data_IF_338661589354
#
_entry.id   IF_338661589354
#
_cell.length_a   1.000
_cell.length_b   1.000
_cell.length_c   1.000
_cell.angle_alpha   90.00
_cell.angle_beta   90.00
_cell.angle_gamma   90.00
#
_symmetry.space_group_name_H-M   'P 1'
#
loop_
_entity.id
_entity.type
_entity.pdbx_description
1 polymer ?
#
# COMPACT_ATOMS: atom_id res chain seq x y z
N UNK A 1 86.47 36.16 -2.16
CA UNK A 1 86.10 37.96 -2.13
C UNK A 1 84.90 37.35 -3.31
N UNK A 2 83.97 38.46 -2.80
CA UNK A 2 82.12 39.12 -3.65
C UNK A 2 81.74 38.32 -4.34
N UNK A 3 80.19 38.41 -3.33
CA UNK A 3 78.81 38.52 -3.95
C UNK A 3 78.86 38.99 -5.27
N UNK A 4 77.23 38.63 -5.75
CA UNK A 4 75.93 39.35 -6.06
C UNK A 4 75.70 38.20 -7.45
N UNK A 5 73.87 38.31 -7.45
CA UNK A 5 72.46 38.94 -6.43
C UNK A 5 71.65 38.13 -7.53
N UNK A 6 70.13 37.07 -6.66
CA UNK A 6 69.40 36.96 -7.14
C UNK A 6 69.02 36.18 -8.80
N UNK A 7 68.19 35.34 -8.39
CA UNK A 7 66.69 35.33 -9.01
C UNK A 7 65.63 33.99 -8.05
N UNK A 8 64.55 34.91 -7.68
CA UNK A 8 63.40 34.23 -6.87
C UNK A 8 62.77 32.83 -7.83
N UNK A 9 62.94 31.64 -6.62
CA UNK A 9 62.15 30.71 -7.28
C UNK A 9 61.47 29.74 -6.42
N UNK A 10 61.26 30.80 -5.18
CA UNK A 10 60.44 29.86 -3.77
C UNK A 10 58.73 30.02 -4.26
N UNK A 11 58.10 28.97 -4.12
CA UNK A 11 56.53 28.47 -4.10
C UNK A 11 56.38 27.81 -5.49
N UNK A 12 56.11 27.20 -5.21
CA UNK A 12 54.80 26.03 -5.82
C UNK A 12 54.99 24.19 -5.10
N UNK A 13 55.69 23.71 -3.75
CA UNK A 13 55.73 22.24 -3.88
C UNK A 13 54.59 22.72 -2.60
N UNK A 14 53.81 22.45 -2.52
CA UNK A 14 52.62 22.47 -1.33
C UNK A 14 52.21 21.15 -1.80
N UNK A 15 52.45 19.85 -0.95
CA UNK A 15 51.91 19.15 -1.17
C UNK A 15 49.98 19.23 -1.41
N UNK A 16 49.58 19.04 -1.87
CA UNK A 16 48.02 19.04 -2.26
C UNK A 16 47.87 17.49 -2.60
N UNK A 17 47.74 16.31 -2.08
CA UNK A 17 46.98 15.31 -2.25
C UNK A 17 45.67 15.51 -1.64
N UNK A 18 45.06 16.32 -2.79
CA UNK A 18 43.25 16.04 -2.38
C UNK A 18 42.93 14.71 -2.82
N UNK A 19 43.03 13.88 -1.69
CA UNK A 19 41.86 12.91 -1.75
C UNK A 19 40.95 13.15 -2.17
N UNK A 20 40.69 13.01 -3.59
CA UNK A 20 39.09 12.42 -3.28
C UNK A 20 38.86 11.46 -2.95
N UNK A 21 38.40 11.84 -1.86
CA UNK A 21 36.89 10.49 -1.12
C UNK A 21 35.94 11.38 -1.98
N UNK A 22 35.17 11.04 -3.02
CA UNK A 22 34.33 10.59 -3.60
C UNK A 22 33.20 10.04 -2.34
N UNK A 23 33.03 10.54 -1.26
CA UNK A 23 32.02 9.94 -0.59
C UNK A 23 30.78 10.19 -1.58
N UNK A 24 30.98 8.65 -2.15
CA UNK A 24 29.39 8.63 -2.87
C UNK A 24 28.62 8.90 -1.31
N UNK A 25 28.05 9.74 -1.38
CA UNK A 25 26.55 9.69 -0.58
C UNK A 25 26.00 8.46 -0.57
N UNK A 26 26.25 7.82 0.17
CA UNK A 26 25.42 6.30 0.22
C UNK A 26 24.10 6.68 0.01
N UNK A 27 23.12 6.61 -1.11
CA UNK A 27 22.27 6.94 -1.49
C UNK A 27 21.23 5.84 -0.50
N UNK A 28 20.82 6.53 0.69
CA UNK A 28 19.40 5.25 1.49
C UNK A 28 18.86 5.69 0.33
N UNK A 29 18.49 4.35 -0.21
CA UNK A 29 17.41 4.06 -0.61
C UNK A 29 16.65 3.53 0.36
N UNK A 30 15.53 4.10 0.64
CA UNK A 30 14.50 3.79 1.40
C UNK A 30 13.65 2.87 1.18
N UNK A 31 14.31 1.78 2.03
CA UNK A 31 14.14 0.34 1.74
C UNK A 31 12.35 0.37 1.24
N UNK A 32 11.90 -0.80 -0.13
CA UNK A 32 10.63 -0.80 -0.33
C UNK A 32 10.14 -1.75 1.32
N UNK A 33 8.54 -1.13 1.46
CA UNK A 33 8.13 -1.34 3.09
C UNK A 33 7.13 -2.52 2.51
N UNK A 34 6.73 -3.03 1.04
CA UNK A 34 5.95 -4.34 0.99
C UNK A 34 6.31 -5.59 1.60
N UNK A 35 5.17 -5.98 2.05
CA UNK A 35 5.30 -7.11 2.77
C UNK A 35 5.95 -8.50 2.56
N UNK A 36 6.70 -8.11 0.69
CA UNK A 36 7.66 -9.12 0.71
C UNK A 36 9.12 -9.05 0.86
N UNK A 37 9.51 -9.27 1.83
CA UNK A 37 11.06 -9.39 2.63
C UNK A 37 11.20 -9.95 1.08
N UNK A 38 12.65 -9.38 0.46
CA UNK A 38 13.89 -9.29 -0.34
C UNK A 38 14.35 -11.25 -0.71
N UNK A 39 13.96 -11.87 0.07
CA UNK A 39 13.98 -13.22 -0.41
C UNK A 39 13.54 -13.52 -1.70
N UNK A 40 12.42 -12.35 -2.21
CA UNK A 40 11.58 -13.15 -3.41
C UNK A 40 12.44 -12.36 -4.87
N UNK A 41 13.35 -11.55 -4.47
CA UNK A 41 14.01 -11.14 -5.80
C UNK A 41 15.59 -11.98 -6.34
N UNK A 42 15.18 -12.94 -6.12
CA UNK A 42 16.15 -14.32 -6.58
C UNK A 42 15.83 -14.86 -7.95
N UNK A 43 14.07 -14.55 -8.31
CA UNK A 43 13.26 -15.32 -9.21
C UNK A 43 11.99 -14.89 -9.64
N UNK A 44 11.90 -13.94 -9.82
CA UNK A 44 9.99 -13.73 -10.37
C UNK A 44 9.71 -14.62 -11.33
N UNK A 45 10.14 -15.14 -12.41
CA UNK A 45 9.70 -16.58 -13.27
C UNK A 45 9.08 -17.47 -12.20
N UNK A 46 9.82 -18.17 -11.20
CA UNK A 46 9.37 -19.11 -10.79
C UNK A 46 8.05 -18.93 -9.73
N UNK A 47 7.77 -17.91 -9.73
CA UNK A 47 6.73 -17.40 -8.64
C UNK A 47 5.61 -17.17 -9.57
N UNK A 48 5.58 -16.36 -11.05
CA UNK A 48 4.90 -16.50 -11.71
C UNK A 48 4.34 -17.92 -12.25
N UNK A 49 5.86 -18.76 -12.41
CA UNK A 49 4.70 -20.31 -12.92
C UNK A 49 4.26 -21.05 -10.99
N UNK A 50 4.07 -20.22 -10.83
CA UNK A 50 3.59 -20.93 -9.21
C UNK A 50 2.16 -20.61 -8.81
N UNK A 51 1.79 -19.13 -9.68
CA UNK A 51 0.64 -18.51 -9.23
C UNK A 51 -1.18 -20.22 -9.17
N UNK A 52 -1.63 -20.14 -8.55
CA UNK A 52 -2.63 -21.30 -9.25
C UNK A 52 -3.53 -21.28 -10.63
N UNK A 53 -3.78 -22.35 -11.37
CA UNK A 53 -4.59 -22.33 -12.46
C UNK A 53 -5.98 -21.64 -11.89
N UNK A 54 -6.54 -21.26 -10.37
CA UNK A 54 -7.82 -20.74 -9.85
C UNK A 54 -7.96 -19.41 -9.53
N UNK A 55 -6.36 -18.44 -10.38
CA UNK A 55 -6.64 -17.33 -9.92
C UNK A 55 -6.81 -16.70 -12.05
N UNK A 56 -7.57 -15.80 -12.15
CA UNK A 56 -7.79 -15.33 -13.25
C UNK A 56 -7.49 -13.96 -13.73
N UNK A 57 -6.64 -13.34 -14.10
CA UNK A 57 -5.97 -12.05 -14.66
C UNK A 57 -7.16 -11.68 -15.54
N UNK A 58 -7.33 -10.24 -14.86
CA UNK A 58 -7.95 -9.33 -15.98
C UNK A 58 -7.79 -8.24 -16.10
N UNK A 59 -8.02 -6.97 -16.63
CA UNK A 59 -7.65 -5.72 -16.92
C UNK A 59 -8.92 -5.01 -17.37
N UNK A 60 -9.06 -3.65 -16.17
CA UNK A 60 -9.96 -2.50 -16.40
C UNK A 60 -9.43 -1.18 -17.23
N UNK A 61 -10.69 -0.91 -17.68
CA UNK A 61 -9.77 0.08 -18.55
C UNK A 61 -9.97 1.63 -17.55
N UNK A 62 -8.88 1.83 -16.79
CA UNK A 62 -9.16 3.00 -15.91
C UNK A 62 -8.38 4.60 -16.75
N UNK A 63 -9.75 5.12 -15.95
CA UNK A 63 -9.36 6.44 -16.08
C UNK A 63 -7.76 7.45 -15.67
N UNK A 64 -7.26 7.87 -16.15
CA UNK A 64 -5.93 8.33 -15.82
C UNK A 64 -6.19 9.28 -14.71
N UNK A 65 -6.72 10.34 -14.73
CA UNK A 65 -7.07 11.33 -13.72
C UNK A 65 -8.79 11.85 -13.08
N UNK A 66 -9.02 10.57 -12.35
CA UNK A 66 -10.40 11.05 -11.38
C UNK A 66 -10.87 12.03 -10.86
N UNK A 67 -10.16 13.22 -10.87
CA UNK A 67 -10.12 14.36 -10.20
C UNK A 67 -9.91 15.71 -10.90
N UNK A 68 -10.04 15.83 -12.11
CA UNK A 68 -10.35 16.67 -13.28
C UNK A 68 -10.89 16.47 -14.90
N UNK A 69 -11.63 17.55 -14.97
CA UNK A 69 -12.54 17.27 -15.71
C UNK A 69 -12.13 18.15 -17.45
N UNK A 70 -11.13 17.89 -17.59
CA UNK A 70 -10.13 18.33 -18.75
C UNK A 70 -10.09 16.97 -19.65
N UNK A 71 -10.48 17.39 -20.90
CA UNK A 71 -9.90 16.52 -22.30
C UNK A 71 -8.88 15.27 -22.06
N UNK A 72 -7.92 15.73 -21.37
CA UNK A 72 -6.83 14.88 -20.99
C UNK A 72 -6.41 13.96 -19.95
N UNK A 73 -7.63 14.16 -19.26
CA UNK A 73 -8.35 13.59 -17.34
C UNK A 73 -8.72 12.46 -18.09
N UNK A 74 -9.71 11.96 -19.07
CA UNK A 74 -10.49 10.99 -19.74
C UNK A 74 -9.65 9.93 -20.56
N UNK A 75 -8.43 10.03 -20.75
CA UNK A 75 -7.23 9.52 -20.98
C UNK A 75 -7.31 7.90 -19.98
N UNK A 76 -6.99 6.80 -20.75
CA UNK A 76 -7.47 5.73 -19.74
C UNK A 76 -6.18 4.68 -20.27
N UNK A 77 -5.97 4.20 -19.20
CA UNK A 77 -4.70 3.04 -19.08
C UNK A 77 -5.18 1.99 -18.76
N UNK A 78 -4.51 0.48 -18.87
CA UNK A 78 -4.90 -0.54 -18.41
C UNK A 78 -4.78 -1.20 -16.96
N UNK A 79 -5.79 -1.54 -16.46
CA UNK A 79 -5.18 -1.60 -14.85
C UNK A 79 -5.52 -3.02 -14.77
N UNK A 80 -4.69 -4.05 -14.05
CA UNK A 80 -4.56 -5.69 -14.05
C UNK A 80 -5.23 -5.03 -12.26
N UNK A 81 -6.27 -6.71 -12.63
CA UNK A 81 -6.76 -6.88 -11.69
C UNK A 81 -6.70 -8.56 -11.29
N UNK A 82 -7.08 -9.54 -10.83
CA UNK A 82 -7.11 -10.56 -10.78
C UNK A 82 -8.28 -11.20 -9.91
N UNK A 83 -8.56 -12.15 -9.81
CA UNK A 83 -9.90 -13.09 -9.61
C UNK A 83 -9.72 -13.98 -9.19
N UNK A 84 -10.02 -14.69 -7.88
CA UNK A 84 -10.03 -16.06 -7.60
C UNK A 84 -11.51 -17.03 -7.40
N UNK A 85 -12.01 -17.29 -8.34
CA UNK A 85 -14.03 -17.97 -8.08
C UNK A 85 -13.97 -19.14 -7.05
N UNK A 86 -12.91 -19.47 -6.89
CA UNK A 86 -13.05 -21.35 -5.96
C UNK A 86 -13.72 -21.37 -5.51
N UNK A 87 -14.08 -20.67 -4.42
CA UNK A 87 -14.91 -20.65 -3.09
C UNK A 87 -16.03 -19.79 -3.17
N UNK A 88 -16.47 -18.90 -4.52
CA UNK A 88 -17.28 -17.88 -3.98
C UNK A 88 -18.22 -18.24 -4.20
N UNK A 89 -19.35 -18.30 -3.26
CA UNK A 89 -20.82 -18.83 -2.94
C UNK A 89 -21.79 -17.96 -4.24
N UNK A 90 -21.17 -16.50 -4.30
CA UNK A 90 -22.46 -15.87 -5.37
C UNK A 90 -22.51 -16.05 -6.66
N UNK A 91 -22.20 -16.98 -7.22
CA UNK A 91 -22.15 -17.93 -8.58
C UNK A 91 -23.14 -19.10 -8.90
N UNK A 92 -23.37 -19.64 -7.48
CA UNK A 92 -24.52 -20.25 -7.79
C UNK A 92 -25.45 -20.40 -6.68
N UNK A 93 -26.89 -20.14 -6.58
CA UNK A 93 -28.34 -20.25 -5.80
C UNK A 93 -27.96 -19.28 -4.61
N UNK A 94 -28.58 -19.37 -3.34
CA UNK A 94 -28.93 -19.17 -2.39
C UNK A 94 -28.28 -17.48 -2.18
N UNK A 95 -27.17 -17.89 -2.19
CA UNK A 95 -25.88 -16.86 -1.60
C UNK A 95 -25.33 -15.46 -2.45
N UNK A 96 -26.21 -14.90 -3.19
CA UNK A 96 -26.13 -14.20 -4.12
C UNK A 96 -25.24 -12.92 -4.07
N UNK A 97 -25.12 -12.83 -2.31
CA UNK A 97 -24.47 -11.62 -2.17
C UNK A 97 -22.99 -12.19 -1.33
N UNK A 98 -22.70 -13.09 -2.05
CA UNK A 98 -21.62 -13.78 -0.71
C UNK A 98 -19.86 -12.80 -0.68
N UNK A 99 -19.23 -12.38 0.51
CA UNK A 99 -18.50 -11.15 0.06
C UNK A 99 -17.19 -11.32 -0.33
N UNK A 100 -16.87 -10.11 -0.72
CA UNK A 100 -15.66 -10.35 -1.42
C UNK A 100 -14.25 -9.32 -0.42
N UNK A 101 -13.26 -10.36 -0.89
CA UNK A 101 -11.66 -9.79 0.14
C UNK A 101 -11.21 -9.37 -1.18
N UNK A 102 -10.88 -8.51 -0.44
CA UNK A 102 -10.09 -7.65 -1.69
C UNK A 102 -8.59 -7.12 -1.38
N UNK A 103 -7.48 -7.35 -2.05
CA UNK A 103 -6.20 -7.03 -1.68
C UNK A 103 -6.00 -6.01 -2.40
N UNK A 104 -5.82 -4.63 -1.98
CA UNK A 104 -5.27 -3.16 -2.59
C UNK A 104 -3.63 -3.26 -2.58
N UNK A 105 -2.92 -3.47 -3.98
CA UNK A 105 -1.93 -3.75 -4.19
C UNK A 105 -0.91 -2.40 -3.59
N UNK A 106 0.67 -2.86 -3.10
CA UNK A 106 0.78 -1.57 -2.20
C UNK A 106 1.81 -1.20 -3.32
N UNK A 107 3.17 -0.88 -3.11
CA UNK A 107 4.12 -0.37 -4.36
C UNK A 107 5.00 -1.59 -4.94
N UNK A 108 4.47 -2.31 -5.57
CA UNK A 108 5.03 -3.51 -6.11
C UNK A 108 4.41 -4.24 -7.38
N UNK A 109 4.79 -5.00 -8.30
CA UNK A 109 3.89 -5.79 -9.07
C UNK A 109 3.26 -6.80 -8.31
N UNK A 110 1.57 -7.37 -8.38
CA UNK A 110 0.87 -7.81 -8.12
C UNK A 110 1.16 -9.74 -8.07
N UNK A 111 2.09 -10.03 -8.61
CA UNK A 111 2.83 -11.29 -8.90
C UNK A 111 3.02 -11.45 -7.67
N UNK A 112 4.11 -11.32 -7.24
CA UNK A 112 4.60 -11.63 -5.79
C UNK A 112 3.54 -11.56 -4.80
N UNK A 113 2.73 -10.63 -4.69
CA UNK A 113 1.49 -10.62 -3.87
C UNK A 113 0.81 -11.20 -3.71
N UNK A 114 0.09 -12.24 -4.74
CA UNK A 114 -0.78 -13.56 -4.77
C UNK A 114 -0.14 -14.70 -4.40
N UNK A 115 0.74 -14.90 -4.51
CA UNK A 115 2.11 -15.95 -3.73
C UNK A 115 1.48 -15.30 -2.44
N UNK A 116 1.85 -14.30 -1.85
CA UNK A 116 2.49 -14.03 -0.37
C UNK A 116 1.59 -13.55 0.44
N UNK A 117 0.50 -13.42 -0.03
CA UNK A 117 -0.74 -12.77 0.66
C UNK A 117 -1.88 -13.89 0.66
N UNK A 118 -1.41 -14.89 1.65
CA UNK A 118 -2.56 -15.80 2.06
C UNK A 118 -3.36 -15.53 2.57
N UNK A 119 -3.75 -14.61 3.69
CA UNK A 119 -4.90 -14.09 4.01
C UNK A 119 -6.38 -14.27 3.26
N UNK A 120 -5.98 -13.94 2.55
CA UNK A 120 -7.94 -13.99 1.68
C UNK A 120 -7.46 -15.47 1.29
N UNK A 121 -6.94 -15.84 0.76
CA UNK A 121 -6.84 -17.90 0.35
C UNK A 121 -7.16 -18.55 1.49
N UNK A 122 -6.44 -18.83 2.29
CA UNK A 122 -6.73 -19.14 3.81
C UNK A 122 -8.10 -18.82 4.03
N UNK A 123 -9.15 -17.84 4.55
CA UNK A 123 -10.12 -18.08 4.82
C UNK A 123 -11.23 -17.79 3.70
N UNK A 124 -10.88 -17.90 2.19
CA UNK A 124 -11.97 -17.83 1.26
C UNK A 124 -13.44 -18.98 1.12
N UNK A 125 -12.56 -20.06 1.54
CA UNK A 125 -13.43 -21.36 1.48
C UNK A 125 -14.68 -20.87 3.32
N UNK A 126 -14.02 -20.31 4.02
CA UNK A 126 -15.05 -20.11 5.42
C UNK A 126 -15.79 -19.04 4.94
N UNK A 127 -15.46 -18.27 4.20
CA UNK A 127 -16.48 -16.83 3.90
C UNK A 127 -17.39 -17.29 2.61
N UNK A 128 -16.49 -18.15 1.69
CA UNK A 128 -17.64 -18.53 0.31
C UNK A 128 -16.98 -17.33 -0.45
N UNK A 129 -16.09 -16.35 0.21
CA UNK A 129 -15.64 -15.12 -0.81
C UNK A 129 -15.09 -15.47 -2.14
N UNK A 130 -15.42 -14.09 -3.04
CA UNK A 130 -14.93 -14.17 -4.07
C UNK A 130 -13.25 -13.32 -3.47
N UNK A 131 -12.29 -13.81 -4.37
CA UNK A 131 -10.80 -12.93 -4.05
C UNK A 131 -10.24 -12.22 -4.89
N UNK A 132 -10.19 -10.53 -4.51
CA UNK A 132 -9.97 -9.98 -5.97
C UNK A 132 -8.29 -9.10 -5.20
N UNK A 133 -7.47 -9.62 -5.99
CA UNK A 133 -5.87 -8.81 -5.98
C UNK A 133 -6.01 -7.13 -7.09
N UNK A 134 -5.62 -6.07 -6.65
CA UNK A 134 -6.28 -5.04 -7.74
C UNK A 134 -4.72 -4.30 -7.47
N UNK A 135 -4.16 -4.50 -8.59
CA UNK A 135 -2.80 -3.64 -8.82
C UNK A 135 -2.69 -2.52 -8.75
N UNK A 136 -1.47 -1.68 -8.01
CA UNK A 136 -1.55 -0.47 -7.78
C UNK A 136 -1.19 0.19 -8.97
N UNK A 137 -1.59 1.37 -9.36
CA UNK A 137 -1.33 2.01 -10.72
C UNK A 137 0.04 2.84 -10.55
N UNK A 138 1.13 2.29 -11.69
CA UNK A 138 2.51 2.90 -11.77
C UNK A 138 3.02 1.64 -11.61
N UNK A 139 2.13 0.34 -11.13
CA UNK A 139 3.25 -1.07 -10.36
C UNK A 139 2.66 -2.09 -11.72
N UNK A 140 4.03 -2.91 -11.70
CA UNK A 140 3.86 -4.32 -12.17
C UNK A 140 3.18 -4.06 -14.06
N UNK A 141 1.99 -4.06 -13.95
CA UNK A 141 1.60 -4.45 -15.61
C UNK A 141 0.51 -3.02 -15.51
N UNK A 142 0.06 -2.98 -14.28
CA UNK A 142 -1.14 -1.18 -14.25
C UNK A 142 -0.05 -0.03 -14.35
N UNK A 143 0.18 0.34 -16.27
CA UNK A 143 1.45 1.28 -16.10
C UNK A 143 0.54 2.48 -16.91
N UNK A 144 0.52 3.54 -16.08
CA UNK A 144 -0.08 4.63 -17.35
C UNK A 144 1.11 5.27 -18.44
N UNK A 145 0.62 5.67 -19.35
CA UNK A 145 1.72 6.47 -20.44
C UNK A 145 2.72 5.06 -21.33
N UNK A 146 2.59 4.05 -21.15
CA UNK A 146 2.79 2.81 -21.78
C UNK A 146 4.31 1.89 -21.33
N UNK A 147 5.20 3.27 -20.51
CA UNK A 147 6.40 2.20 -19.36
C UNK A 147 5.89 3.35 -18.11
N UNK A 148 6.84 2.78 -17.32
CA UNK A 148 7.43 3.01 -15.85
C UNK A 148 8.56 3.77 -16.15
N UNK A 149 9.57 4.14 -17.15
CA UNK A 149 10.31 4.91 -17.51
C UNK A 149 9.27 6.14 -17.36
N UNK A 150 8.32 6.48 -18.69
CA UNK A 150 7.72 7.77 -19.41
C UNK A 150 6.74 7.58 -18.04
N UNK A 151 6.13 7.07 -17.48
CA UNK A 151 4.92 7.67 -16.22
C UNK A 151 5.60 7.92 -15.70
N UNK A 152 7.37 7.92 -14.90
CA UNK A 152 8.32 8.29 -14.03
C UNK A 152 8.90 9.55 -14.27
N UNK A 153 8.59 10.37 -15.87
CA UNK A 153 9.76 11.21 -16.43
C UNK A 153 9.92 12.22 -15.94
N UNK A 154 8.74 12.87 -15.58
CA UNK A 154 8.78 14.44 -15.28
C UNK A 154 7.16 14.72 -14.24
N UNK A 155 7.39 15.94 -13.37
CA UNK A 155 6.15 16.39 -12.76
C UNK A 155 5.09 16.19 -13.34
N UNK A 156 4.66 16.18 -14.89
CA UNK A 156 3.40 15.88 -15.68
C UNK A 156 2.84 14.80 -15.67
N UNK A 157 4.19 13.84 -15.94
CA UNK A 157 3.40 12.07 -15.77
C UNK A 157 2.95 11.92 -14.61
N UNK A 158 4.23 12.09 -13.39
CA UNK A 158 3.97 11.63 -11.86
C UNK A 158 2.91 12.15 -11.31
N UNK A 159 2.33 12.95 -11.59
CA UNK A 159 1.28 13.83 -11.19
C UNK A 159 0.07 12.94 -10.84
N UNK A 160 0.00 11.90 -11.53
CA UNK A 160 -0.95 10.81 -11.28
C UNK A 160 -0.74 10.00 -11.02
N UNK A 161 0.42 10.13 -9.60
CA UNK A 161 0.94 8.70 -9.28
C UNK A 161 0.97 9.11 -7.50
N UNK A 162 -0.42 9.32 -7.04
CA UNK A 162 -0.41 9.10 -5.93
C UNK A 162 -1.80 8.17 -5.33
N UNK A 163 -1.87 8.72 -3.54
CA UNK A 163 -2.69 7.38 -2.62
C UNK A 163 -4.12 7.88 -3.26
N UNK A 164 -4.86 8.89 -3.55
CA UNK A 164 -6.57 9.73 -3.86
C UNK A 164 -6.46 8.73 -5.17
N UNK A 165 -5.82 9.10 -6.21
CA UNK A 165 -6.10 8.58 -7.18
C UNK A 165 -6.16 6.93 -7.30
N UNK A 166 -5.27 6.30 -6.31
CA UNK A 166 -5.15 4.98 -6.46
C UNK A 166 -6.40 4.42 -5.89
N UNK A 167 -6.66 5.14 -4.50
CA UNK A 167 -7.86 4.35 -4.14
C UNK A 167 -9.21 4.85 -4.56
N UNK A 168 -9.43 5.82 -5.78
CA UNK A 168 -10.39 6.17 -6.79
C UNK A 168 -10.17 4.47 -7.78
N UNK A 169 -9.13 4.43 -8.26
CA UNK A 169 -9.30 3.12 -8.72
C UNK A 169 -9.43 1.65 -8.52
N UNK A 170 -9.13 1.69 -7.42
CA UNK A 170 -9.95 0.94 -6.38
C UNK A 170 -11.37 0.84 -5.99
N UNK A 171 -11.92 1.43 -5.80
CA UNK A 171 -13.07 2.19 -5.72
C UNK A 171 -14.12 1.49 -7.27
N UNK A 172 -13.29 2.08 -8.39
CA UNK A 172 -14.17 2.05 -9.99
C UNK A 172 -13.94 0.87 -9.98
N UNK A 173 -12.46 -0.34 -10.02
CA UNK A 173 -12.71 -2.00 -10.36
C UNK A 173 -13.88 -2.55 -9.70
N UNK A 174 -13.73 -1.99 -8.30
CA UNK A 174 -14.60 -2.80 -7.21
C UNK A 174 -16.50 -2.96 -7.30
N UNK A 175 -16.57 -1.52 -7.75
CA UNK A 175 -18.10 -1.55 -8.91
C UNK A 175 -18.41 -1.66 -9.78
N UNK A 176 -17.40 -1.93 -10.77
CA UNK A 176 -17.47 -2.96 -11.57
C UNK A 176 -17.51 -4.52 -11.79
N UNK A 177 -16.79 -4.83 -11.05
CA UNK A 177 -16.64 -6.40 -10.37
C UNK A 177 -18.21 -6.62 -9.81
N UNK A 178 -18.76 -5.22 -8.59
CA UNK A 178 -20.45 -6.28 -8.89
C UNK A 178 -20.94 -6.06 -9.24
N UNK A 179 -20.87 -4.68 -10.45
CA UNK A 179 -22.08 -4.97 -11.24
C UNK A 179 -21.87 -6.06 -12.24
N UNK A 180 -20.97 -6.34 -12.70
CA UNK A 180 -20.19 -7.15 -13.96
C UNK A 180 -21.09 -8.91 -13.31
N UNK A 181 -20.99 -9.38 -12.21
CA UNK A 181 -21.11 -10.38 -11.54
C UNK A 181 -22.45 -10.42 -10.61
N UNK A 182 -23.48 -9.71 -10.91
CA UNK A 182 -24.56 -9.39 -9.65
C UNK A 182 -24.27 -9.25 -8.50
N UNK A 183 -23.26 -8.88 -7.95
CA UNK A 183 -22.78 -8.89 -6.70
C UNK A 183 -22.94 -7.38 -5.94
N UNK A 184 -24.26 -6.52 -6.33
CA UNK A 184 -24.45 -5.46 -5.55
C UNK A 184 -24.27 -5.50 -4.33
N UNK A 185 -25.01 -6.09 -3.53
CA UNK A 185 -24.85 -6.29 -2.13
C UNK A 185 -23.99 -7.39 -1.21
N UNK A 186 -23.11 -7.82 -2.41
CA UNK A 186 -21.99 -8.32 -1.61
C UNK A 186 -21.17 -7.25 -0.55
N UNK A 187 -20.88 -7.30 0.55
CA UNK A 187 -19.87 -6.75 1.29
C UNK A 187 -18.37 -6.89 1.12
N UNK A 188 -17.47 -5.45 1.25
CA UNK A 188 -16.31 -5.66 0.79
C UNK A 188 -15.40 -5.61 2.00
N UNK A 189 -14.09 -6.25 2.30
CA UNK A 189 -13.54 -6.55 3.49
C UNK A 189 -12.22 -6.08 2.78
N UNK A 190 -11.55 -5.30 3.05
CA UNK A 190 -10.57 -4.61 2.27
C UNK A 190 -8.94 -5.50 3.36
N UNK A 191 -8.49 -6.15 2.93
CA UNK A 191 -7.20 -6.09 3.09
C UNK A 191 -5.62 -5.57 2.62
N UNK A 192 -5.05 -4.51 3.39
CA UNK A 192 -3.71 -4.24 2.93
C UNK A 192 -2.74 -4.71 4.09
N UNK A 193 -1.46 -4.00 3.33
CA UNK A 193 -0.14 -4.75 3.90
C UNK A 193 0.71 -3.89 3.75
N UNK A 194 1.40 -3.04 4.40
CA UNK A 194 2.19 -1.83 3.82
C UNK A 194 1.80 -0.94 3.16
N UNK A 195 2.19 0.34 3.20
CA UNK A 195 1.96 0.63 1.86
C UNK A 195 3.27 2.12 2.25
N UNK A 196 4.58 1.59 1.91
CA UNK A 196 6.15 2.04 1.77
C UNK A 196 5.49 3.22 0.74
N UNK A 197 5.54 4.18 0.73
CA UNK A 197 5.73 5.43 -0.12
C UNK A 197 7.01 4.88 -0.87
N UNK A 198 6.92 4.45 -2.06
CA UNK A 198 8.34 4.62 -3.42
C UNK A 198 9.00 5.57 -2.84
N UNK A 199 10.26 5.77 -3.22
CA UNK A 199 11.16 6.91 -3.44
C UNK A 199 10.31 8.23 -4.29
N UNK A 200 9.52 7.82 -5.30
CA UNK A 200 8.76 8.32 -6.80
C UNK A 200 7.31 9.12 -5.43
N UNK A 201 6.59 8.52 -4.25
CA UNK A 201 5.49 8.56 -3.69
C UNK A 201 6.08 9.85 -2.50
N UNK A 202 7.15 9.19 -1.92
CA UNK A 202 7.31 9.88 -0.99
C UNK A 202 7.85 11.73 -0.91
N UNK A 203 8.50 11.36 -2.53
CA UNK A 203 9.17 12.61 -2.73
C UNK A 203 7.52 14.16 -3.51
N UNK A 204 6.68 13.03 -3.61
CA UNK A 204 5.22 14.02 -3.79
C UNK A 204 4.35 14.38 -2.57
N UNK A 205 3.99 13.42 -1.84
CA UNK A 205 2.85 13.33 -0.98
C UNK A 205 3.18 12.69 0.35
N UNK A 206 3.94 11.31 0.41
CA UNK A 206 4.22 10.47 1.50
C UNK A 206 5.63 11.04 1.88
N UNK A 207 5.47 11.81 2.59
CA UNK A 207 7.11 12.63 2.93
C UNK A 207 6.82 12.21 4.70
N UNK A 208 7.56 10.96 4.75
CA UNK A 208 8.17 10.79 6.30
C UNK A 208 9.40 10.76 6.60
N UNK A 209 9.30 11.75 7.46
CA UNK A 209 10.54 12.27 8.30
C UNK A 209 11.31 11.34 8.96
N UNK A 210 11.48 10.13 8.12
CA UNK A 210 12.85 9.01 8.85
C UNK A 210 14.19 9.70 9.24
N UNK A 211 14.89 10.04 10.10
CA UNK A 211 16.32 10.31 10.53
C UNK A 211 16.98 9.12 11.17
N UNK A 212 18.12 9.15 11.35
CA UNK A 212 18.85 8.42 12.19
C UNK A 212 19.57 9.66 13.72
N UNK A 213 19.40 9.53 14.55
CA UNK A 213 20.01 9.83 15.67
C UNK A 213 21.38 9.17 16.42
N UNK A 214 21.59 9.63 17.52
CA UNK A 214 22.62 8.97 18.40
C UNK A 214 22.24 8.21 19.31
N UNK A 215 21.17 8.20 19.51
CA UNK A 215 20.56 6.90 20.00
C UNK A 215 20.61 5.80 19.51
N UNK A 216 20.71 5.46 17.90
CA UNK A 216 20.61 3.86 17.42
C UNK A 216 22.12 3.79 17.48
N UNK A 217 22.13 2.38 16.51
CA UNK A 217 23.90 1.98 16.34
C UNK A 217 24.32 2.10 15.01
N UNK A 218 23.84 3.43 14.40
CA UNK A 218 23.92 3.66 13.04
C UNK A 218 24.68 5.10 13.05
N UNK A 219 25.53 5.63 12.09
CA UNK A 219 26.29 7.20 12.05
C UNK A 219 24.60 7.97 12.39
N UNK A 220 25.02 8.67 12.88
CA UNK A 220 23.67 10.08 12.73
C UNK A 220 23.47 10.76 11.66
N UNK A 221 22.62 10.65 11.23
CA UNK A 221 21.64 11.20 9.80
C UNK A 221 20.27 11.51 9.94
N UNK A 222 20.56 12.28 10.77
CA UNK A 222 18.78 13.32 10.84
C UNK A 222 18.21 13.80 9.82
N UNK A 223 17.18 13.58 9.47
CA UNK A 223 16.18 14.13 8.74
C UNK A 223 16.15 15.88 8.27
N UNK A 224 16.90 16.36 7.35
CA UNK A 224 16.50 17.53 7.03
C UNK A 224 15.65 17.74 5.75
N UNK A 225 14.51 18.57 6.21
CA UNK A 225 13.37 18.67 5.03
C UNK A 225 14.23 19.84 4.09
N UNK A 226 14.97 20.21 3.89
CA UNK A 226 15.55 21.34 2.91
C UNK A 226 16.13 20.26 1.98
N UNK A 227 17.48 19.47 2.10
CA UNK A 227 17.87 18.51 1.36
C UNK A 227 16.93 17.95 0.89
N UNK A 228 16.16 17.49 1.73
CA UNK A 228 15.24 15.91 0.92
C UNK A 228 14.06 16.94 -0.57
N UNK A 229 13.69 18.34 0.09
CA UNK A 229 12.92 18.83 -1.15
C UNK A 229 14.30 19.53 -2.51
N UNK A 230 15.11 19.64 -1.98
CA UNK A 230 16.36 19.59 -2.97
C UNK A 230 16.64 18.19 -4.11
N UNK A 231 16.91 17.94 -3.51
CA UNK A 231 17.03 16.33 -4.40
C UNK A 231 16.05 15.38 -4.46
N UNK A 232 14.33 15.72 -3.88
CA UNK A 232 13.42 15.46 -4.85
C UNK A 232 12.90 16.03 -5.95
N UNK A 233 13.28 17.88 -5.92
CA UNK A 233 13.38 18.79 -7.10
C UNK A 233 14.17 17.99 -8.09
N UNK A 234 15.40 17.29 -7.86
CA UNK A 234 16.59 17.08 -8.51
C UNK A 234 16.61 15.78 -8.97
N UNK A 235 15.56 14.93 -8.67
CA UNK A 235 15.58 13.76 -8.71
C UNK A 235 14.44 13.23 -10.22
N UNK A 236 13.03 14.27 -9.50
CA UNK A 236 11.93 14.39 -9.92
C UNK A 236 11.66 15.38 -10.64
N UNK A 237 12.04 16.54 -10.31
CA UNK A 237 11.20 17.32 -10.74
C UNK A 237 10.00 17.96 -10.00
N UNK A 238 9.44 17.47 -8.89
CA UNK A 238 8.62 17.98 -7.93
C UNK A 238 8.88 18.12 -6.56
N UNK A 239 8.37 19.08 -6.08
CA UNK A 239 8.64 19.53 -4.82
C UNK A 239 7.74 18.56 -3.47
N UNK A 240 8.22 17.97 -2.51
CA UNK A 240 7.28 17.23 -1.68
C UNK A 240 5.95 18.08 -0.66
N UNK A 241 4.66 17.36 -1.00
CA UNK A 241 4.21 18.19 -0.02
C UNK A 241 3.90 17.56 1.41
N UNK A 242 4.90 18.16 2.52
CA UNK A 242 4.61 17.49 3.39
C UNK A 242 3.06 17.15 4.70
N UNK A 243 2.63 18.14 4.06
CA UNK A 243 1.50 18.25 4.93
C UNK A 243 -0.23 17.71 4.44
N UNK A 244 0.46 17.11 3.11
CA UNK A 244 -0.47 16.64 2.28
C UNK A 244 -1.43 15.55 2.57
N UNK A 245 -0.79 14.68 3.02
CA UNK A 245 -1.48 13.08 3.84
C UNK A 245 -2.04 13.64 5.41
N UNK A 246 -1.38 14.62 5.79
CA UNK A 246 -2.44 14.70 7.31
C UNK A 246 -3.08 15.67 6.71
N UNK A 247 -3.24 16.73 5.60
CA UNK A 247 -4.50 17.49 5.32
C UNK A 247 -6.05 16.65 5.11
N UNK A 248 -5.36 15.94 3.74
CA UNK A 248 -6.49 14.59 3.25
C UNK A 248 -7.08 13.56 3.81
N UNK A 249 -6.15 12.90 4.88
CA UNK A 249 -6.66 12.08 5.73
C UNK A 249 -6.82 12.57 6.60
N UNK A 250 -7.04 13.40 7.67
CA UNK A 250 -7.46 13.50 8.79
C UNK A 250 -6.87 14.05 10.21
N UNK A 251 -5.97 14.97 9.77
CA UNK A 251 -5.49 16.17 10.72
C UNK A 251 -4.41 16.17 11.53
N UNK A 252 -4.63 16.96 12.39
CA UNK A 252 -3.09 16.81 13.34
C UNK A 252 -3.83 16.06 14.63
N UNK A 253 -5.24 15.58 14.96
CA UNK A 253 -5.84 14.85 15.84
C UNK A 253 -6.48 13.42 15.72
N UNK A 254 -5.84 13.09 14.67
CA UNK A 254 -6.22 11.57 14.00
C UNK A 254 -7.32 10.47 14.86
N UNK A 255 -6.65 10.54 16.46
CA UNK A 255 -6.93 9.27 17.50
C UNK A 255 -8.56 10.05 17.51
N UNK A 256 -9.01 11.34 17.26
CA UNK A 256 -10.03 11.97 18.01
C UNK A 256 -11.21 11.70 16.94
N UNK A 257 -10.14 11.96 15.36
CA UNK A 257 -11.14 11.83 14.10
C UNK A 257 -11.88 10.14 13.95
N UNK A 258 -10.92 9.38 13.99
CA UNK A 258 -10.82 7.81 13.57
C UNK A 258 -12.38 7.24 15.19
N UNK A 259 -12.22 7.80 15.97
CA UNK A 259 -12.99 7.48 17.15
C UNK A 259 -14.14 8.03 17.33
N UNK A 260 -14.59 9.36 16.16
CA UNK A 260 -15.68 9.81 16.02
C UNK A 260 -16.43 9.38 14.85
N UNK A 261 -15.51 8.68 13.67
CA UNK A 261 -16.43 9.42 12.46
C UNK A 261 -15.62 7.61 12.21
N UNK A 262 -14.52 6.79 12.38
CA UNK A 262 -14.14 5.77 11.38
C UNK A 262 -14.90 4.54 12.20
N UNK A 263 -15.06 3.10 11.26
CA UNK A 263 -15.49 2.35 11.89
C UNK A 263 -15.31 0.81 11.26
N UNK A 264 -15.17 0.08 11.85
CA UNK A 264 -14.92 -1.45 11.02
C UNK A 264 -13.03 -1.46 10.39
N UNK A 265 -12.32 -1.09 11.54
CA UNK A 265 -10.82 -1.28 10.95
C UNK A 265 -10.08 -1.86 12.19
N UNK A 266 -8.98 -2.30 11.69
CA UNK A 266 -8.15 -3.47 12.60
C UNK A 266 -6.89 -2.70 12.56
N UNK A 267 -6.37 -2.57 12.79
CA UNK A 267 -4.43 -1.76 12.96
C UNK A 267 -4.25 -3.21 13.61
N UNK A 268 -3.53 -3.41 12.40
CA UNK A 268 -2.68 -5.16 12.90
C UNK A 268 -1.14 -4.63 13.14
N UNK A 269 -0.16 -4.85 14.31
CA UNK A 269 1.12 -4.70 14.16
C UNK A 269 2.09 -5.43 14.98
N UNK A 270 2.97 -6.01 14.16
CA UNK A 270 4.13 -6.78 14.79
C UNK A 270 5.14 -5.49 15.34
N UNK A 271 5.23 -6.26 16.81
CA UNK A 271 6.22 -5.26 17.49
C UNK A 271 7.74 -5.19 17.19
N UNK A 272 8.11 -6.36 16.43
CA UNK A 272 9.58 -6.36 15.71
C UNK A 272 9.24 -5.74 14.69
N UNK A 273 8.41 -4.90 14.05
CA UNK A 273 8.38 -4.17 12.87
C UNK A 273 8.88 -2.92 13.55
N UNK A 274 9.86 -1.67 12.77
CA UNK A 274 10.15 -0.55 13.69
C UNK A 274 8.68 0.21 12.43
N UNK A 275 8.32 -0.25 11.67
CA UNK A 275 7.03 1.06 11.33
C UNK A 275 5.69 0.92 12.23
N UNK A 276 5.90 -0.22 13.16
CA UNK A 276 4.92 -0.44 14.65
C UNK A 276 4.68 0.92 15.23
N UNK A 277 5.95 1.76 15.25
CA UNK A 277 6.14 3.03 16.09
C UNK A 277 5.05 4.33 15.42
N UNK A 278 5.22 4.05 14.22
CA UNK A 278 3.98 4.82 13.51
C UNK A 278 2.87 4.48 13.19
N UNK A 279 2.46 3.14 13.72
CA UNK A 279 1.08 2.71 13.69
C UNK A 279 0.34 3.10 14.76
N UNK A 280 -1.37 2.46 14.90
CA UNK A 280 -2.01 2.14 15.83
C UNK A 280 -1.94 1.23 17.08
N UNK A 281 -1.44 1.22 17.66
CA UNK A 281 -1.40 0.77 19.40
C UNK A 281 -2.23 0.10 20.17
N UNK A 282 -3.10 0.45 20.23
CA UNK A 282 -4.06 0.57 20.78
C UNK A 282 -5.86 0.68 20.05
N UNK A 283 -6.71 0.36 21.11
CA UNK A 283 -7.86 0.53 20.82
C UNK A 283 -8.67 1.72 20.21
N UNK A 284 -9.15 2.49 19.61
CA UNK A 284 -9.77 3.70 19.45
C UNK A 284 -11.17 4.10 19.83
N UNK A 285 -11.85 3.04 19.44
CA UNK A 285 -13.26 2.49 19.44
C UNK A 285 -13.74 0.88 19.65
N UNK A 286 -14.97 0.85 19.89
CA UNK A 286 -15.66 -0.82 20.03
C UNK A 286 -15.35 -1.28 18.28
N UNK A 287 -15.30 -0.56 17.49
CA UNK A 287 -15.17 -1.16 15.78
C UNK A 287 -13.73 -0.36 15.67
N UNK A 288 -12.76 0.24 15.75
CA UNK A 288 -11.56 0.94 15.71
C UNK A 288 -10.51 -0.07 16.40
N UNK A 289 -9.87 -0.96 16.61
CA UNK A 289 -9.62 -1.90 17.62
C UNK A 289 -7.96 -1.92 16.91
N UNK A 290 -7.20 -1.95 17.26
CA UNK A 290 -5.32 -2.27 17.47
C UNK A 290 -5.27 -3.97 17.66
N UNK A 291 -4.66 -4.97 16.98
CA UNK A 291 -3.92 -6.29 17.38
C UNK A 291 -3.23 -6.26 17.40
N UNK A 292 -2.36 -5.82 18.11
CA UNK A 292 -0.46 -6.15 18.30
C UNK A 292 0.60 -7.34 18.85
N UNK A 293 1.40 -7.58 18.28
CA UNK A 293 1.95 -8.86 18.84
C UNK A 293 3.56 -8.40 18.90
N UNK A 294 4.01 -9.19 20.34
CA UNK A 294 5.22 -9.02 20.32
C UNK A 294 6.63 -9.28 19.75
N UNK A 295 6.01 -10.26 19.10
CA UNK A 295 7.22 -11.22 18.02
C UNK A 295 6.75 -10.99 16.62
N UNK A 296 6.07 -10.45 16.57
CA UNK A 296 4.98 -9.95 15.17
C UNK A 296 6.37 -9.29 13.97
N UNK A 297 7.20 -9.53 13.19
CA UNK A 297 7.27 -8.96 12.22
C UNK A 297 6.39 -7.93 11.07
N UNK A 298 7.06 -7.42 10.32
CA UNK A 298 5.87 -7.03 9.36
C UNK A 298 4.73 -7.52 8.18
N UNK A 299 3.61 -6.99 8.45
CA UNK A 299 2.48 -7.87 8.08
C UNK A 299 2.35 -9.07 7.76
N UNK A 300 2.90 -10.01 9.38
CA UNK A 300 3.39 -11.58 9.10
C UNK A 300 1.71 -12.34 9.05
N UNK A 301 0.63 -11.13 9.98
CA UNK A 301 -0.64 -11.53 9.77
C UNK A 301 -1.72 -12.35 8.78
N UNK A 302 -1.29 -11.36 7.14
CA UNK A 302 -1.20 -10.88 5.96
C UNK A 302 -0.80 -12.51 5.44
N UNK A 303 -0.04 -12.57 5.32
CA UNK A 303 1.33 -13.90 5.32
C UNK A 303 -0.05 -15.25 4.87
N UNK A 304 0.79 -16.50 4.02
CA UNK A 304 -0.07 -17.78 3.76
C UNK A 304 0.23 -18.04 4.88
N UNK A 305 -0.77 -18.53 5.65
CA UNK A 305 -0.94 -19.46 6.91
C UNK A 305 -0.22 -20.92 6.49
N UNK A 306 1.06 -21.10 7.59
CA UNK A 306 2.03 -22.55 7.76
C UNK A 306 1.69 -23.36 9.15
N UNK A 307 0.89 -24.08 9.02
CA UNK A 307 0.70 -24.65 10.15
C UNK A 307 1.84 -25.14 10.90
N UNK A 308 3.12 -25.46 10.05
CA UNK A 308 4.05 -26.20 10.71
C UNK A 308 4.98 -25.61 11.55
N UNK A 309 5.04 -24.08 10.82
CA UNK A 309 6.09 -23.32 11.40
C UNK A 309 5.80 -21.97 12.09
N UNK A 310 4.40 -21.41 11.85
CA UNK A 310 3.50 -20.28 12.31
C UNK A 310 3.33 -20.76 13.91
N UNK A 311 3.86 -19.41 14.46
CA UNK A 311 3.36 -19.83 16.22
C UNK A 311 2.40 -19.58 17.04
N UNK A 312 1.93 -19.90 17.97
CA UNK A 312 0.43 -19.99 18.31
C UNK A 312 0.19 -18.45 18.12
N UNK A 313 0.92 -17.65 18.72
CA UNK A 313 0.70 -16.34 18.64
C UNK A 313 0.12 -15.49 17.57
N UNK A 314 0.65 -15.89 17.26
CA UNK A 314 0.21 -15.73 15.43
C UNK A 314 -0.90 -15.99 15.01
N UNK A 315 -0.97 -17.66 15.15
CA UNK A 315 -2.42 -18.47 14.61
C UNK A 315 -3.51 -17.48 15.55
N UNK A 316 -2.79 -17.21 16.87
CA UNK A 316 -4.28 -16.51 17.74
C UNK A 316 -4.61 -15.13 17.22
N UNK A 317 -3.34 -14.51 16.62
CA UNK A 317 -3.56 -12.75 15.74
C UNK A 317 -4.76 -13.02 14.83
N UNK A 318 -4.38 -14.07 13.77
CA UNK A 318 -5.52 -14.06 12.80
C UNK A 318 -6.45 -14.75 13.04
N UNK A 319 -6.96 -15.65 14.30
CA UNK A 319 -8.19 -16.18 14.27
C UNK A 319 -8.61 -14.70 14.96
N UNK A 320 -8.34 -14.04 15.81
CA UNK A 320 -8.72 -12.63 16.48
C UNK A 320 -9.63 -12.03 15.53
N UNK A 321 -8.61 -11.82 14.18
CA UNK A 321 -9.20 -10.74 13.13
C UNK A 321 -9.96 -11.07 12.03
N UNK A 322 -9.93 -12.57 11.84
CA UNK A 322 -10.75 -13.33 11.26
C UNK A 322 -12.87 -12.99 12.06
N UNK A 323 -12.09 -13.57 13.31
CA UNK A 323 -14.09 -13.65 14.24
C UNK A 323 -14.31 -11.93 14.22
N UNK A 324 -13.35 -10.78 14.08
CA UNK A 324 -13.92 -9.50 14.04
C UNK A 324 -14.41 -9.25 12.98
N UNK A 325 -13.57 -9.77 11.80
CA UNK A 325 -14.26 -9.81 10.21
C UNK A 325 -15.88 -10.33 10.22
N UNK A 326 -15.68 -11.76 10.36
CA UNK A 326 -17.04 -12.83 10.58
C UNK A 326 -18.14 -11.68 11.57
N UNK A 327 -17.92 -11.20 12.32
CA UNK A 327 -18.66 -10.21 13.45
C UNK A 327 -19.37 -9.13 12.09
N UNK A 328 -18.38 -8.28 11.31
CA UNK A 328 -18.50 -7.23 10.75
C UNK A 328 -19.99 -7.66 9.46
N UNK A 329 -19.72 -8.97 9.13
CA UNK A 329 -20.15 -9.41 7.66
C UNK A 329 -21.42 -10.09 8.35
N UNK A 330 -21.57 -10.54 9.21
CA UNK A 330 -23.01 -11.27 9.96
C UNK A 330 -23.81 -10.01 10.47
N UNK A 331 -23.44 -8.54 10.89
CA UNK A 331 -23.93 -7.40 11.16
C UNK A 331 -24.54 -6.93 9.80
N UNK A 332 -23.62 -6.95 9.12
CA UNK A 332 -24.04 -7.04 7.51
C UNK A 332 -25.53 -6.92 6.75
N UNK A 333 -25.24 -8.45 6.84
CA UNK A 333 -26.55 -9.32 6.38
C UNK A 333 -27.66 -9.16 7.26
N UNK A 334 -27.63 -8.54 8.46
CA UNK A 334 -29.05 -8.56 9.39
C UNK A 334 -29.31 -7.30 8.89
N UNK A 335 -28.66 -6.34 8.78
CA UNK A 335 -29.10 -4.74 8.44
C UNK A 335 -30.01 -4.62 7.01
N UNK A 336 -28.94 -5.94 6.14
CA UNK A 336 -29.56 -5.80 4.71
C UNK A 336 -30.79 -6.62 4.59
N UNK A 337 -31.40 -7.08 5.55
CA UNK A 337 -32.64 -8.22 5.60
C UNK A 337 -33.42 -7.82 5.89
N UNK A 338 -32.91 -6.34 6.97
CA UNK A 338 -33.97 -5.33 8.04
C UNK A 338 -34.26 -4.39 6.66
N UNK A 339 -33.77 -3.94 5.97
CA UNK A 339 -33.67 -2.61 5.14
C UNK A 339 -34.59 -3.28 4.21
N UNK A 340 -34.58 -4.47 3.72
CA UNK A 340 -35.12 -5.49 2.63
C UNK A 340 -36.92 -5.42 2.79
N UNK A 341 -36.79 -5.86 4.54
CA UNK A 341 -38.32 -6.06 5.27
C UNK A 341 -39.02 -4.57 5.20
N UNK A 342 -37.99 -3.31 5.06
CA UNK A 342 -38.66 -2.01 5.44
C UNK A 342 -39.38 -1.32 3.98
N UNK A 343 -38.77 -1.63 3.58
CA UNK A 343 -39.18 -1.67 1.77
C UNK A 343 -40.15 -2.17 1.49
N UNK A 344 -40.34 -3.01 1.66
CA UNK A 344 -41.85 -4.31 1.23
C UNK A 344 -43.17 -3.53 2.63
N UNK A 345 -42.80 -3.42 3.51
CA UNK A 345 -44.10 -2.55 4.30
C UNK A 345 -44.62 -1.05 4.03
N UNK A 346 -43.43 -0.31 3.54
CA UNK A 346 -44.09 0.78 2.66
C UNK A 346 -44.72 0.41 1.30
N UNK A 347 -43.81 -0.21 0.62
CA UNK A 347 -45.39 -0.38 -0.20
C UNK A 347 -45.79 -1.36 -0.30
N UNK A 348 -46.49 -2.50 0.51
CA UNK A 348 -47.91 -2.62 0.84
C UNK A 348 -49.06 -1.26 1.45
N UNK A 349 -47.86 -0.32 2.24
CA UNK A 349 -49.17 0.73 2.77
C UNK A 349 -49.87 1.91 2.00
N UNK A 350 -49.16 1.80 0.36
CA UNK A 350 -49.74 2.70 -0.76
C UNK A 350 -50.71 1.96 -1.38
N UNK A 351 -50.75 0.75 -1.46
CA UNK A 351 -52.11 0.15 -2.24
C UNK A 351 -53.16 -0.18 -1.12
#
# INVERSE_FOLDING_TARGET
MHSSIASYQWLLHIFTVISSLQVSAARFNIPRLSPTRGTILQNPEILSATISKDFQTFYYNQTLDHFNYRPESYSTFQQRYVINFKYWGGGAGADANAPIFVYLGAEEPLDGDISVIGFLTDNAARFNALLVYIEHRYYGKSIPFGSRKEALKNASTLGYFNSAQAITDYAEILLYIKEKYNARHSPVIVIGGSYGGNQEQTCSEMVMPIGIDNTTMFPPDPFDLSNYIDDCKKLYGVSPRPHWVTTYYGGYDIKLILQRFASNIIFSNGLRDPYSSGGVLEDISESVVAIHTVNGSHCLDILGANQDSDPDWLVMQRKAEVEIIEGWISKYYADLKESNNRSCTQNKRKD
#
